data_IF_833329785294
#
_entry.id   IF_833329785294
#
_cell.length_a   1.000
_cell.length_b   1.000
_cell.length_c   1.000
_cell.angle_alpha   90.00
_cell.angle_beta   90.00
_cell.angle_gamma   90.00
#
_symmetry.space_group_name_H-M   'P 1'
#
loop_
_entity.id
_entity.type
_entity.pdbx_description
1 polymer ?
#
# COMPACT_ATOMS: atom_id res chain seq x y z
N UNK A 1 -7.58 -49.37 -7.07
CA UNK A 1 -7.96 -48.46 -7.97
C UNK A 1 -8.61 -47.20 -7.45
N UNK A 2 -9.71 -47.40 -7.12
CA UNK A 2 -10.89 -46.06 -6.27
C UNK A 2 -9.66 -45.36 -5.64
N UNK A 3 -8.80 -45.92 -4.50
CA UNK A 3 -8.13 -45.75 -3.35
C UNK A 3 -7.23 -44.51 -3.68
N UNK A 4 -6.62 -44.77 -5.29
CA UNK A 4 -5.32 -44.24 -5.41
C UNK A 4 -6.21 -42.69 -5.80
N UNK A 5 -7.18 -42.39 -6.48
CA UNK A 5 -7.96 -41.59 -7.02
C UNK A 5 -8.25 -40.40 -5.71
N UNK A 6 -9.02 -41.30 -4.60
CA UNK A 6 -8.84 -40.24 -3.12
C UNK A 6 -8.15 -39.28 -2.86
N UNK A 7 -6.60 -40.12 -2.52
CA UNK A 7 -5.71 -39.60 -2.59
C UNK A 7 -5.35 -38.79 -3.70
N UNK A 8 -5.04 -38.74 -4.81
CA UNK A 8 -5.03 -37.65 -5.73
C UNK A 8 -5.47 -36.46 -5.63
N UNK A 9 -7.12 -36.55 -5.28
CA UNK A 9 -8.15 -35.66 -5.29
C UNK A 9 -7.82 -34.78 -3.88
N UNK A 10 -7.07 -35.59 -3.09
CA UNK A 10 -7.35 -34.64 -1.19
C UNK A 10 -5.81 -34.17 -1.07
N UNK A 11 -4.45 -34.40 -2.44
CA UNK A 11 -3.49 -33.99 -2.37
C UNK A 11 -3.78 -32.43 -3.27
N UNK A 12 -4.53 -32.66 -4.56
CA UNK A 12 -5.28 -31.12 -5.02
C UNK A 12 -5.48 -30.23 -4.47
N UNK A 13 -6.95 -30.81 -3.34
CA UNK A 13 -7.74 -29.37 -2.61
C UNK A 13 -6.78 -28.95 -1.51
N UNK A 14 -5.63 -29.61 -0.88
CA UNK A 14 -4.61 -29.33 -0.14
C UNK A 14 -4.02 -28.47 -0.23
N UNK A 15 -3.56 -28.99 -1.85
CA UNK A 15 -2.65 -27.77 -2.50
C UNK A 15 -3.34 -26.25 -2.69
N UNK A 16 -4.35 -26.09 -3.23
CA UNK A 16 -5.68 -24.94 -3.31
C UNK A 16 -5.90 -24.08 -2.30
N UNK A 17 -6.00 -25.11 -0.99
CA UNK A 17 -6.02 -24.36 0.60
C UNK A 17 -4.84 -22.98 0.85
N UNK A 18 -3.26 -24.35 0.48
CA UNK A 18 -2.22 -22.87 1.14
C UNK A 18 -2.40 -21.75 0.19
N UNK A 19 -2.26 -21.66 -1.18
CA UNK A 19 -2.68 -20.59 -2.16
C UNK A 19 -3.27 -19.21 -1.48
N UNK A 20 -3.76 -19.54 -0.29
CA UNK A 20 -4.81 -18.68 0.02
C UNK A 20 -4.04 -17.20 1.08
N UNK A 21 -2.81 -17.90 1.60
CA UNK A 21 -2.50 -17.23 2.89
C UNK A 21 -1.62 -16.06 2.66
N UNK A 22 -1.27 -15.61 2.21
CA UNK A 22 0.04 -14.45 1.86
C UNK A 22 -0.50 -13.29 1.14
N UNK A 23 -1.92 -12.65 1.76
CA UNK A 23 -1.82 -11.31 1.42
C UNK A 23 -1.55 -9.97 1.90
N UNK A 24 0.10 -10.16 1.33
CA UNK A 24 1.20 -9.13 1.07
C UNK A 24 0.30 -7.66 1.68
N UNK A 25 0.15 -6.98 2.71
CA UNK A 25 -0.29 -5.53 3.32
C UNK A 25 1.11 -5.04 2.18
N UNK A 26 0.36 -4.21 1.58
CA UNK A 26 0.70 -3.51 0.46
C UNK A 26 1.18 -2.00 1.74
N UNK A 27 2.80 -1.35 2.26
CA UNK A 27 2.94 -0.29 2.56
C UNK A 27 1.97 0.72 2.44
N UNK A 28 1.33 1.84 3.65
CA UNK A 28 1.08 2.66 2.97
C UNK A 28 1.87 3.84 2.56
N UNK A 29 1.52 4.22 1.29
CA UNK A 29 2.69 5.71 0.96
C UNK A 29 2.13 6.48 0.71
N UNK A 30 2.04 7.53 1.22
CA UNK A 30 1.34 9.27 0.50
C UNK A 30 1.70 9.23 -1.08
N UNK A 31 0.97 9.37 -1.40
CA UNK A 31 0.55 10.01 -3.06
C UNK A 31 0.53 11.32 -3.46
N UNK A 32 2.14 11.77 -3.39
CA UNK A 32 2.20 13.22 -3.76
C UNK A 32 1.77 13.58 -5.47
N UNK A 33 1.20 14.56 -5.20
CA UNK A 33 0.52 15.05 -6.13
C UNK A 33 0.67 17.07 -6.30
N UNK A 34 0.95 16.92 -7.86
CA UNK A 34 1.35 18.89 -7.92
C UNK A 34 -0.04 19.44 -7.26
N UNK A 35 -0.27 20.82 -7.09
CA UNK A 35 -0.84 21.64 -6.55
C UNK A 35 -1.80 21.55 -7.69
N UNK A 36 -2.00 21.55 -8.93
CA UNK A 36 -2.88 21.67 -9.84
C UNK A 36 -3.89 20.72 -9.85
N UNK A 37 -2.89 18.96 -10.06
CA UNK A 37 -3.61 17.91 -9.89
C UNK A 37 -4.67 17.74 -8.49
N UNK A 38 -4.20 17.68 -7.00
CA UNK A 38 -4.83 18.52 -6.11
C UNK A 38 -6.27 18.72 -6.42
N UNK A 39 -6.43 20.21 -6.71
CA UNK A 39 -7.44 20.69 -7.28
C UNK A 39 -7.82 19.92 -7.92
N UNK A 40 -7.92 19.46 -9.14
CA UNK A 40 -8.80 19.10 -9.90
C UNK A 40 -9.13 17.76 -9.07
N UNK A 41 -8.54 16.81 -8.31
CA UNK A 41 -8.71 15.82 -7.35
C UNK A 41 -9.73 15.99 -6.36
N UNK A 42 -9.83 17.45 -6.25
CA UNK A 42 -10.53 17.77 -5.08
C UNK A 42 -12.08 18.00 -5.69
N UNK A 43 -12.11 18.17 -6.46
CA UNK A 43 -13.60 18.32 -7.76
C UNK A 43 -14.35 17.18 -7.29
N UNK A 44 -13.85 15.97 -7.44
CA UNK A 44 -14.26 14.87 -7.52
C UNK A 44 -14.30 14.51 -5.76
N UNK A 45 -13.22 14.47 -5.29
CA UNK A 45 -13.46 13.88 -3.85
C UNK A 45 -12.71 15.08 -2.55
N UNK A 46 -13.49 16.16 -2.75
CA UNK A 46 -13.04 17.38 -1.74
C UNK A 46 -12.51 16.33 -0.30
N UNK A 47 -10.71 17.16 -0.36
CA UNK A 47 -10.55 16.84 1.42
C UNK A 47 -9.68 17.49 1.31
N UNK A 48 -9.10 18.47 2.55
CA UNK A 48 -7.79 19.01 2.96
C UNK A 48 -6.80 19.01 1.87
N UNK A 49 -6.08 19.65 1.47
CA UNK A 49 -4.94 19.73 0.70
C UNK A 49 -3.20 19.72 1.97
N UNK A 50 -2.45 19.14 1.93
CA UNK A 50 -0.80 19.09 2.63
C UNK A 50 -0.43 19.50 1.73
N UNK A 51 0.33 20.64 2.28
CA UNK A 51 1.67 21.12 0.81
C UNK A 51 2.63 21.05 1.23
N UNK A 52 3.81 20.23 1.81
CA UNK A 52 5.13 19.98 1.94
C UNK A 52 5.99 21.35 0.74
N UNK A 53 6.38 21.94 1.29
CA UNK A 53 7.29 23.22 1.21
C UNK A 53 8.46 22.73 1.54
N UNK A 54 9.48 22.52 0.76
CA UNK A 54 11.10 22.54 1.18
C UNK A 54 11.94 23.05 0.08
N UNK A 55 13.25 22.79 0.19
CA UNK A 55 14.47 23.13 -0.55
C UNK A 55 15.48 22.01 0.11
N UNK A 56 16.42 21.35 -1.58
CA UNK A 56 17.69 20.21 -1.00
C UNK A 56 17.81 20.36 -0.07
N UNK A 57 18.84 21.12 0.36
CA UNK A 57 19.15 21.59 1.35
C UNK A 57 18.50 22.07 2.76
N UNK A 58 17.11 21.53 3.29
CA UNK A 58 16.38 21.48 4.00
C UNK A 58 16.80 20.53 5.35
N UNK A 59 17.71 20.25 6.20
CA UNK A 59 17.99 18.96 6.62
C UNK A 59 16.65 18.84 7.42
N UNK A 60 16.24 19.83 8.54
CA UNK A 60 15.16 19.06 8.79
C UNK A 60 13.99 18.77 8.22
N UNK A 61 13.34 18.85 6.31
CA UNK A 61 13.03 18.49 5.87
C UNK A 61 13.10 17.60 5.13
N UNK A 62 14.54 16.93 5.46
CA UNK A 62 14.71 15.36 4.99
C UNK A 62 14.47 14.32 5.87
N UNK A 63 14.52 14.79 7.38
CA UNK A 63 13.97 14.18 8.38
C UNK A 63 13.01 13.75 9.16
N UNK A 64 11.71 14.81 8.46
CA UNK A 64 10.51 14.82 8.03
C UNK A 64 9.92 13.77 7.40
N UNK A 65 10.82 13.70 6.33
CA UNK A 65 10.21 12.75 5.30
C UNK A 65 10.84 11.30 5.70
N UNK A 66 11.80 11.36 5.67
CA UNK A 66 11.77 9.72 6.81
C UNK A 66 11.37 9.22 7.69
N UNK A 67 11.04 10.07 8.18
CA UNK A 67 10.86 9.42 9.73
C UNK A 67 9.19 9.37 10.01
N UNK A 68 8.63 10.46 8.94
CA UNK A 68 6.85 10.39 9.05
C UNK A 68 6.52 10.12 8.09
N UNK A 69 6.81 10.61 7.20
CA UNK A 69 5.89 10.46 5.67
C UNK A 69 6.02 8.80 5.42
N UNK A 70 6.77 8.01 5.76
CA UNK A 70 6.80 6.73 5.28
C UNK A 70 6.41 5.95 7.04
N UNK A 71 5.60 6.54 7.69
CA UNK A 71 5.24 5.74 8.79
C UNK A 71 3.46 5.22 8.57
N UNK A 72 3.41 3.99 8.21
CA UNK A 72 1.62 3.52 8.00
C UNK A 72 0.54 4.39 8.88
N UNK A 73 1.11 4.59 10.19
CA UNK A 73 0.07 5.53 10.94
C UNK A 73 0.06 6.89 10.67
N UNK A 74 0.55 7.35 9.64
CA UNK A 74 0.67 8.69 8.56
C UNK A 74 0.20 8.45 7.51
N UNK A 75 0.38 7.79 6.51
CA UNK A 75 0.15 7.70 5.56
C UNK A 75 -0.95 7.02 5.14
N UNK A 76 -1.58 6.91 5.57
CA UNK A 76 -3.09 6.02 5.97
C UNK A 76 -4.06 6.70 5.40
#
# INVERSE_FOLDING_TARGET
MKKIYIVLTLALTIGALYSFSTKKKEKAKINWMTLEEAVEAQKTAPKKIIMDAFTIWCGPCKMLDKNTFNNDDVAK
#
